data_IF_859360582824
#
_entry.id   IF_859360582824
#
_cell.length_a   1.000
_cell.length_b   1.000
_cell.length_c   1.000
_cell.angle_alpha   90.00
_cell.angle_beta   90.00
_cell.angle_gamma   90.00
#
_symmetry.space_group_name_H-M   'P 1'
#
loop_
_entity.id
_entity.type
_entity.pdbx_description
1 polymer ?
#
# COMPACT_ATOMS: atom_id res chain seq x y z
N UNK A 1 0.37 0.79 9.95
CA UNK A 1 0.42 -0.05 8.45
C UNK A 1 -1.11 -0.20 7.70
N UNK A 2 -1.71 -0.14 6.88
CA UNK A 2 -2.88 -0.57 6.18
C UNK A 2 -2.71 -0.74 4.99
N UNK A 3 -3.31 -2.66 5.05
CA UNK A 3 -3.69 -3.37 3.76
C UNK A 3 -4.43 -2.58 2.94
N UNK A 4 -4.35 -2.22 1.99
CA UNK A 4 -5.27 -2.02 0.70
C UNK A 4 -5.70 -3.32 -0.22
N UNK A 5 -6.60 -3.09 -0.41
CA UNK A 5 -7.72 -4.78 -1.28
C UNK A 5 -8.68 -4.11 -1.59
N UNK A 6 -8.96 -4.97 -2.54
CA UNK A 6 -10.62 -5.18 -3.14
C UNK A 6 -10.88 -6.50 -2.87
N UNK A 7 -10.85 -7.54 -1.89
CA UNK A 7 -11.06 -9.00 -1.23
C UNK A 7 -12.93 -9.01 -1.57
N UNK A 8 -13.50 -7.96 -1.66
CA UNK A 8 -14.97 -7.54 -1.36
C UNK A 8 -15.42 -8.15 -3.01
N UNK A 9 -14.59 -7.72 -4.24
CA UNK A 9 -14.51 -8.55 -5.78
C UNK A 9 -13.69 -9.64 -5.67
N UNK A 10 -12.72 -9.70 -5.50
CA UNK A 10 -11.35 -10.77 -5.68
C UNK A 10 -10.78 -11.36 -4.41
N UNK A 11 -12.32 -11.94 -4.30
CA UNK A 11 -12.13 -12.93 -2.73
C UNK A 11 -11.14 -13.99 -2.82
N UNK A 12 -10.38 -14.71 -3.98
CA UNK A 12 -9.52 -15.13 -3.77
C UNK A 12 -8.05 -15.12 -3.78
N UNK A 13 -7.60 -14.00 -4.56
CA UNK A 13 -6.35 -13.41 -4.62
C UNK A 13 -6.33 -12.63 -3.55
N UNK A 14 -6.94 -11.30 -3.26
CA UNK A 14 -7.06 -10.76 -2.59
C UNK A 14 -6.90 -11.04 -0.90
N UNK A 15 -8.29 -12.02 -1.05
CA UNK A 15 -8.41 -13.17 0.18
C UNK A 15 -7.20 -13.65 0.44
N UNK A 16 -6.28 -13.98 -0.24
CA UNK A 16 -5.01 -14.97 0.15
C UNK A 16 -4.20 -13.37 0.58
N UNK A 17 -3.98 -12.69 0.43
CA UNK A 17 -3.14 -11.39 0.07
C UNK A 17 -3.46 -10.89 1.84
N UNK A 18 -4.93 -10.70 2.27
CA UNK A 18 -4.87 -10.34 3.70
C UNK A 18 -5.00 -11.19 4.69
N UNK A 19 -5.38 -13.22 4.26
CA UNK A 19 -5.04 -13.42 5.03
C UNK A 19 -3.19 -13.91 5.65
N UNK A 20 -2.58 -13.48 4.78
CA UNK A 20 -0.91 -13.60 4.59
C UNK A 20 -0.88 -11.96 5.56
N UNK A 21 -1.12 -10.76 5.44
CA UNK A 21 -0.98 -9.41 6.20
C UNK A 21 -1.38 -9.81 7.60
N UNK A 22 -2.88 -10.54 8.01
CA UNK A 22 -3.38 -10.69 9.10
C UNK A 22 -2.52 -11.31 9.82
N UNK A 23 -1.35 -12.41 9.63
CA UNK A 23 -0.71 -13.40 9.94
C UNK A 23 0.59 -12.81 10.66
N UNK A 24 0.90 -12.07 9.29
CA UNK A 24 2.64 -10.87 9.69
C UNK A 24 1.90 -9.97 10.57
N UNK A 25 0.76 -9.58 10.91
CA UNK A 25 0.26 -8.45 11.60
C UNK A 25 0.29 -8.92 12.90
N UNK A 26 -0.08 -10.41 13.65
CA UNK A 26 -0.03 -10.55 14.48
C UNK A 26 1.74 -10.51 15.57
N UNK A 27 2.40 -11.12 14.35
CA UNK A 27 3.64 -11.21 14.92
C UNK A 27 4.57 -9.56 15.40
N UNK A 28 3.35 -8.70 15.07
CA UNK A 28 4.22 -7.23 15.36
C UNK A 28 3.04 -6.55 16.11
N UNK A 29 2.37 -6.91 17.37
CA UNK A 29 1.24 -6.77 18.57
C UNK A 29 1.64 -4.72 18.33
N UNK A 30 2.95 -3.92 18.12
CA UNK A 30 2.77 -2.86 18.87
C UNK A 30 3.03 -2.04 17.78
N UNK A 31 2.84 -2.26 16.45
CA UNK A 31 1.97 -1.74 15.19
C UNK A 31 1.13 -2.07 14.85
N UNK A 32 0.16 -1.01 15.15
CA UNK A 32 -1.40 -0.56 14.48
C UNK A 32 -1.66 -0.95 13.20
N UNK A 33 -2.36 -2.38 12.65
CA UNK A 33 -2.81 -2.86 11.53
C UNK A 33 -4.25 -2.19 11.31
N UNK A 34 -4.66 -1.94 10.41
CA UNK A 34 -5.92 -1.44 9.63
C UNK A 34 -6.38 -2.09 7.82
N UNK A 35 -7.33 -2.62 7.63
CA UNK A 35 -7.19 -2.97 6.04
C UNK A 35 -8.24 -1.88 5.61
N UNK A 36 -8.46 -1.57 4.01
CA UNK A 36 -9.24 -0.56 3.69
C UNK A 36 -9.14 -1.13 2.16
N UNK A 37 -10.28 -0.57 1.60
CA UNK A 37 -10.60 -0.92 0.20
C UNK A 37 -9.80 -0.05 -0.78
N UNK A 38 -8.95 -0.24 -1.92
CA UNK A 38 -8.98 0.31 -2.41
C UNK A 38 -9.39 1.90 -3.14
N UNK A 39 -10.71 1.35 -3.46
CA UNK A 39 -11.93 3.12 -3.91
C UNK A 39 -11.68 3.79 -2.46
N UNK A 40 -11.59 3.19 -1.73
CA UNK A 40 -11.80 4.17 0.17
C UNK A 40 -10.71 4.83 0.05
N UNK A 41 -9.45 4.29 -0.14
CA UNK A 41 -8.22 4.98 -0.18
C UNK A 41 -7.77 5.71 -0.99
N UNK A 42 -8.03 5.18 -2.22
CA UNK A 42 -8.22 7.06 -3.04
C UNK A 42 -8.89 8.01 -2.81
N UNK A 43 -9.86 7.66 -2.71
CA UNK A 43 -10.95 8.78 -2.05
C UNK A 43 -10.46 9.48 -0.82
N UNK A 44 -9.90 8.85 0.01
CA UNK A 44 -9.41 9.73 1.23
C UNK A 44 -8.15 10.05 1.27
N UNK A 45 -7.09 9.70 0.13
CA UNK A 45 -6.12 10.13 -0.18
C UNK A 45 -6.00 11.67 -0.39
N UNK A 46 -6.83 11.65 -1.58
CA UNK A 46 -6.96 12.56 -2.32
C UNK A 46 -7.74 14.23 -1.28
N UNK A 47 -8.86 13.83 -0.40
CA UNK A 47 -9.04 14.41 0.68
C UNK A 47 -8.26 14.83 1.58
N UNK A 48 -7.56 13.92 2.60
CA UNK A 48 -6.93 14.21 3.46
C UNK A 48 -5.79 13.06 3.78
N UNK A 49 -4.56 13.08 2.61
CA UNK A 49 -3.26 12.37 3.11
C UNK A 49 -2.57 12.12 4.41
N UNK A 50 -2.52 12.52 5.40
CA UNK A 50 -2.30 12.62 6.33
C UNK A 50 -2.93 11.56 7.56
N UNK A 51 -3.75 11.01 7.24
CA UNK A 51 -4.79 9.72 7.81
C UNK A 51 -3.55 8.49 7.51
N UNK A 52 -2.61 8.23 6.47
CA UNK A 52 -2.05 7.17 6.35
C UNK A 52 -0.68 7.36 6.68
N UNK A 53 -0.19 6.54 7.12
CA UNK A 53 1.13 6.50 7.14
C UNK A 53 2.19 5.39 6.59
N UNK A 54 1.79 3.92 6.93
CA UNK A 54 2.78 2.95 5.24
C UNK A 54 1.25 2.01 4.91
N UNK A 55 1.60 2.13 3.72
CA UNK A 55 0.43 1.18 3.01
C UNK A 55 0.98 0.13 2.49
N UNK A 56 0.56 -1.11 2.38
CA UNK A 56 1.15 -2.43 1.78
C UNK A 56 -0.67 -2.71 0.87
N UNK A 57 -0.15 -3.26 -0.41
CA UNK A 57 -1.04 -3.70 -1.50
C UNK A 57 -0.69 -4.70 -2.43
N UNK A 58 -1.27 -5.21 -3.62
CA UNK A 58 -0.66 -6.25 -4.24
C UNK A 58 0.00 -4.63 -5.52
N UNK A 59 0.91 -5.73 -6.85
CA UNK A 59 1.13 -4.64 -7.83
C UNK A 59 0.44 -3.56 -8.40
N UNK A 60 -0.72 -4.07 -9.31
CA UNK A 60 -1.11 -3.15 -9.50
C UNK A 60 -1.68 -2.14 -8.95
N UNK A 61 -2.26 -1.95 -7.45
CA UNK A 61 -2.60 -1.06 -6.35
C UNK A 61 -1.66 -0.37 -6.34
N UNK A 62 -0.72 -0.66 -5.89
CA UNK A 62 0.99 0.17 -5.59
C UNK A 62 1.22 1.32 -6.74
N UNK A 63 1.00 0.22 -7.88
CA UNK A 63 1.46 1.93 -9.49
C UNK A 63 0.66 2.74 -9.52
N UNK A 64 -0.86 2.14 -9.23
CA UNK A 64 -1.94 3.62 -9.23
C UNK A 64 -1.93 4.63 -7.81
N UNK A 65 -1.43 3.80 -6.74
CA UNK A 65 -1.33 4.68 -5.58
C UNK A 65 -0.28 5.55 -5.39
N UNK A 66 0.97 4.84 -5.55
CA UNK A 66 2.13 5.49 -5.71
C UNK A 66 2.23 6.75 -6.60
N UNK A 67 1.89 6.92 -8.28
CA UNK A 67 1.62 7.89 -9.12
C UNK A 67 0.38 8.89 -8.72
N UNK A 68 -0.20 8.55 -8.29
CA UNK A 68 -1.49 9.30 -7.80
C UNK A 68 -1.04 10.07 -6.51
N UNK A 69 -0.15 9.48 -5.53
CA UNK A 69 0.56 10.09 -4.68
C UNK A 69 1.43 11.06 -4.84
N UNK A 70 2.57 10.42 -6.47
CA UNK A 70 3.46 11.28 -6.46
C UNK A 70 2.85 13.01 -7.34
N UNK A 71 1.26 12.68 -7.44
CA UNK A 71 0.67 13.66 -8.03
C UNK A 71 0.42 14.96 -7.01
N UNK A 72 0.04 14.54 -5.80
CA UNK A 72 0.00 14.96 -4.71
C UNK A 72 1.59 15.97 -4.00
N UNK A 73 2.35 15.17 -4.51
CA UNK A 73 3.76 15.85 -3.85
C UNK A 73 4.31 16.89 -5.14
N UNK A 74 3.96 16.90 -5.82
CA UNK A 74 4.65 17.70 -6.71
C UNK A 74 5.43 17.26 -8.40
N UNK A 75 4.44 15.70 -8.24
CA UNK A 75 4.76 14.96 -9.25
C UNK A 75 6.06 13.75 -9.53
N UNK A 76 6.00 13.16 -10.97
CA UNK A 76 6.94 11.79 -10.22
C UNK A 76 8.56 12.03 -10.38
N UNK A 77 9.00 13.20 -10.94
CA UNK A 77 10.42 13.38 -10.61
C UNK A 77 10.64 13.98 -9.33
N UNK A 78 10.05 14.07 -8.44
CA UNK A 78 10.53 14.19 -7.25
C UNK A 78 10.14 12.76 -6.12
N UNK A 79 9.54 11.71 -6.32
CA UNK A 79 9.61 10.66 -5.90
C UNK A 79 10.70 9.73 -6.17
N UNK A 80 11.51 9.31 -5.03
CA UNK A 80 11.94 8.10 -5.48
C UNK A 80 11.58 6.96 -5.01
N UNK A 81 12.31 5.95 -5.16
CA UNK A 81 11.57 4.54 -5.19
C UNK A 81 13.05 3.61 -4.91
N UNK A 82 12.31 2.12 -4.32
CA UNK A 82 13.23 1.19 -4.12
C UNK A 82 12.78 -0.46 -4.42
N UNK A 83 13.39 -1.01 -4.44
CA UNK A 83 13.28 -2.78 -4.91
C UNK A 83 14.17 -3.19 -3.96
N UNK A 84 13.61 -3.24 -2.63
CA UNK A 84 14.45 -4.53 -1.74
C UNK A 84 14.50 -5.97 -1.81
N UNK A 85 15.81 -6.74 -2.36
CA UNK A 85 15.38 -8.26 -2.30
C UNK A 85 16.45 -8.49 -1.09
N UNK A 86 16.55 -9.84 -0.94
CA UNK A 86 17.42 -10.68 0.05
C UNK A 86 19.39 -10.53 -0.01
N UNK A 87 19.74 -10.31 -1.15
CA UNK A 87 21.07 -10.27 -1.69
C UNK A 87 21.36 -9.15 -2.20
N UNK A 88 20.70 -7.91 -2.35
CA UNK A 88 20.53 -6.51 -2.58
C UNK A 88 19.23 -5.95 -2.85
N UNK A 89 19.58 -4.64 -3.32
CA UNK A 89 18.70 -3.66 -2.98
C UNK A 89 19.01 -2.48 -4.46
N UNK A 90 18.33 -2.27 -5.29
CA UNK A 90 18.10 -1.36 -6.67
C UNK A 90 17.30 -0.05 -5.98
N UNK A 91 17.71 1.25 -6.73
CA UNK A 91 16.72 2.50 -6.35
C UNK A 91 16.44 3.36 -7.24
N UNK A 92 15.79 3.62 -7.49
CA UNK A 92 15.16 4.40 -9.24
C UNK A 92 14.19 5.90 -8.42
N UNK A 93 14.64 6.11 -9.60
CA UNK A 93 13.43 7.46 -9.65
C UNK A 93 11.98 7.62 -9.95
#
# INVERSE_FOLDING_TARGET
>A
VTAVHKANIMRMSDGLFLRCCREAAQKYPNIKFEERYLDTVCLNMVQDPSKYDVLVMPNLYGDILSDMCAGLVGGLGLTPSGNIGLNGALFES
#
